data_IF_667952026659
#
_entry.id   IF_667952026659
#
_cell.length_a   1.000
_cell.length_b   1.000
_cell.length_c   1.000
_cell.angle_alpha   90.00
_cell.angle_beta   90.00
_cell.angle_gamma   90.00
#
_symmetry.space_group_name_H-M   'P 1'
#
loop_
_entity.id
_entity.type
_entity.pdbx_description
1 polymer ?
#
# COMPACT_ATOMS: atom_id res chain seq x y z
N UNK A 1 -9.75 20.33 -11.24
CA UNK A 1 -8.80 19.72 -11.84
C UNK A 1 -9.46 18.50 -12.61
N UNK A 2 -8.14 18.02 -13.41
CA UNK A 2 -9.02 16.54 -14.58
C UNK A 2 -7.88 15.58 -13.36
N UNK A 3 -8.94 14.27 -13.48
CA UNK A 3 -8.40 13.23 -12.76
C UNK A 3 -8.97 12.12 -13.48
N UNK A 4 -7.70 11.16 -13.64
CA UNK A 4 -8.15 10.11 -14.15
C UNK A 4 -7.66 8.70 -12.78
N UNK A 5 -8.96 8.01 -12.84
CA UNK A 5 -9.32 6.67 -11.88
C UNK A 5 -8.73 5.48 -12.55
N UNK A 6 -7.79 4.72 -12.72
CA UNK A 6 -7.09 3.60 -12.83
C UNK A 6 -7.66 2.37 -11.73
N UNK A 7 -8.54 1.41 -12.05
CA UNK A 7 -9.14 0.41 -11.10
C UNK A 7 -10.43 1.32 -10.80
N UNK A 8 -11.84 1.02 -11.04
CA UNK A 8 -12.63 1.16 -10.85
C UNK A 8 -13.60 0.29 -9.71
N UNK A 9 -12.85 -0.14 -8.96
CA UNK A 9 -13.73 -1.07 -7.77
C UNK A 9 -14.41 -0.24 -6.03
N UNK A 10 -13.91 -0.57 -5.13
CA UNK A 10 -15.00 0.21 -4.32
C UNK A 10 -13.85 1.62 -4.50
N UNK A 11 -12.63 1.75 -4.09
CA UNK A 11 -11.71 2.71 -3.87
C UNK A 11 -12.32 3.76 -5.33
N UNK A 12 -12.27 3.09 -6.51
CA UNK A 12 -12.51 4.26 -7.70
C UNK A 12 -13.53 4.25 -7.35
N UNK A 13 -14.79 4.03 -7.22
CA UNK A 13 -16.17 4.73 -7.05
C UNK A 13 -15.98 5.58 -6.13
N UNK A 14 -15.16 5.67 -4.91
CA UNK A 14 -15.15 6.45 -3.79
C UNK A 14 -14.55 7.74 -4.20
N UNK A 15 -13.51 7.68 -4.64
CA UNK A 15 -12.80 8.40 -5.30
C UNK A 15 -13.49 9.07 -6.18
N UNK A 16 -14.26 8.93 -7.22
CA UNK A 16 -14.82 9.76 -8.11
C UNK A 16 -16.11 10.71 -7.42
N UNK A 17 -16.76 10.15 -6.18
CA UNK A 17 -17.98 10.55 -5.99
C UNK A 17 -16.96 11.96 -5.03
N UNK A 18 -15.85 11.44 -4.04
CA UNK A 18 -15.56 12.63 -3.47
C UNK A 18 -14.33 13.54 -4.58
N UNK A 19 -13.91 13.76 -5.65
CA UNK A 19 -13.79 14.30 -6.59
C UNK A 19 -14.77 15.26 -7.01
N UNK A 20 -15.94 14.32 -7.03
CA UNK A 20 -17.29 15.35 -7.64
C UNK A 20 -17.94 16.84 -6.71
N UNK A 21 -17.85 15.72 -5.41
CA UNK A 21 -18.34 16.61 -4.16
C UNK A 21 -17.44 18.27 -3.77
N UNK A 22 -15.83 17.71 -3.90
CA UNK A 22 -15.03 18.81 -4.39
C UNK A 22 -14.69 19.69 -6.00
N UNK A 23 -15.76 19.81 -6.56
CA UNK A 23 -16.14 20.14 -7.61
C UNK A 23 -14.34 19.87 -8.59
N UNK A 24 -13.92 18.99 -8.73
CA UNK A 24 -12.82 17.90 -9.83
C UNK A 24 -13.67 17.21 -10.26
N UNK A 25 -12.79 16.94 -11.64
CA UNK A 25 -13.23 15.85 -12.63
C UNK A 25 -13.37 14.34 -12.73
N UNK A 26 -13.53 13.79 -12.49
CA UNK A 26 -13.09 12.08 -13.29
C UNK A 26 -12.77 12.04 -14.91
N UNK A 27 -12.04 12.80 -15.34
CA UNK A 27 -12.28 12.82 -16.98
C UNK A 27 -12.02 11.76 -17.37
N UNK A 28 -11.22 10.91 -16.91
CA UNK A 28 -10.91 9.50 -17.27
C UNK A 28 -11.16 8.03 -16.51
N UNK A 29 -11.71 7.17 -16.64
CA UNK A 29 -11.70 5.78 -15.50
C UNK A 29 -11.37 4.94 -16.74
N UNK A 30 -10.51 3.79 -15.83
CA UNK A 30 -9.63 2.52 -16.48
C UNK A 30 -9.99 1.79 -15.69
N UNK A 31 -10.72 0.46 -16.07
CA UNK A 31 -10.90 -0.50 -15.52
C UNK A 31 -10.56 -1.69 -16.36
N UNK A 32 -10.51 -2.83 -15.87
CA UNK A 32 -10.31 -4.30 -16.65
C UNK A 32 -10.45 -4.33 -18.37
N UNK A 33 -11.86 -3.87 -18.32
CA UNK A 33 -12.78 -3.77 -19.61
C UNK A 33 -12.11 -3.09 -20.70
N UNK A 34 -11.12 -1.69 -19.98
CA UNK A 34 -10.90 -0.42 -20.97
C UNK A 34 -9.53 -0.27 -21.09
N UNK A 35 -8.73 -1.00 -20.23
CA UNK A 35 -6.89 -1.02 -20.10
C UNK A 35 -6.31 -0.55 -21.17
N UNK A 36 -7.18 -1.17 -22.12
CA UNK A 36 -6.02 -0.71 -23.30
C UNK A 36 -6.23 0.83 -23.75
N UNK A 37 -7.02 1.71 -23.54
CA UNK A 37 -7.35 3.46 -22.98
C UNK A 37 -5.86 3.68 -22.30
N UNK A 38 -5.44 2.93 -21.60
CA UNK A 38 -4.38 3.41 -20.83
C UNK A 38 -3.27 4.23 -21.50
N UNK A 39 -3.31 5.00 -22.00
CA UNK A 39 -1.91 5.63 -23.11
C UNK A 39 -2.12 7.12 -23.45
N UNK A 40 -0.97 7.52 -23.84
CA UNK A 40 -1.20 9.26 -23.75
C UNK A 40 -2.02 9.81 -24.77
N UNK A 41 -2.94 9.46 -25.63
CA UNK A 41 -4.12 10.24 -25.93
C UNK A 41 -5.20 10.47 -25.48
N UNK A 42 -5.61 9.17 -24.56
CA UNK A 42 -6.34 9.68 -23.27
C UNK A 42 -6.00 10.44 -21.86
N UNK A 43 -4.87 10.13 -21.52
CA UNK A 43 -4.10 10.84 -20.82
C UNK A 43 -3.95 12.60 -21.18
N UNK A 44 -3.92 12.89 -22.17
CA UNK A 44 -3.84 13.77 -22.62
C UNK A 44 -4.87 15.23 -22.24
N UNK A 45 -4.12 16.05 -21.35
CA UNK A 45 -4.73 17.09 -20.39
C UNK A 45 -5.31 16.56 -19.49
N UNK A 46 -4.72 15.19 -18.08
CA UNK A 46 -4.92 15.19 -17.43
C UNK A 46 -3.95 15.58 -16.54
N UNK A 47 -4.13 15.95 -15.33
CA UNK A 47 -3.74 16.71 -14.37
C UNK A 47 -3.02 15.49 -13.18
N UNK A 48 -3.46 14.87 -12.75
CA UNK A 48 -3.11 13.59 -11.91
C UNK A 48 -4.20 11.93 -12.09
N UNK A 49 -2.80 10.86 -12.01
CA UNK A 49 -3.88 9.92 -12.20
C UNK A 49 -3.91 8.91 -10.65
N UNK A 50 -5.36 8.49 -10.18
CA UNK A 50 -5.55 8.03 -9.06
C UNK A 50 -5.32 6.59 -9.11
N UNK A 51 -4.29 5.80 -9.19
CA UNK A 51 -4.22 4.47 -9.01
C UNK A 51 -4.64 3.00 -8.07
N UNK A 52 -5.47 2.30 -8.15
CA UNK A 52 -5.91 1.47 -7.25
C UNK A 52 -6.76 0.26 -7.88
N UNK A 53 -5.13 -0.44 -8.29
CA UNK A 53 -5.60 -1.93 -9.05
C UNK A 53 -5.35 -2.88 -8.19
N UNK A 54 -4.48 -4.05 -8.84
CA UNK A 54 -3.88 -5.05 -8.00
C UNK A 54 -2.45 -5.11 -8.59
N UNK A 55 -1.77 -5.93 -7.49
CA UNK A 55 -0.08 -5.73 -7.45
C UNK A 55 0.61 -5.95 -8.84
N UNK A 56 -0.21 -6.77 -9.72
CA UNK A 56 0.19 -7.13 -11.41
C UNK A 56 0.37 -5.86 -12.63
N UNK A 57 -0.88 -5.43 -11.88
CA UNK A 57 -0.84 -4.00 -13.37
C UNK A 57 -0.51 -2.61 -12.70
N UNK A 58 0.03 -2.48 -11.16
CA UNK A 58 0.25 -1.02 -10.64
C UNK A 58 1.33 -0.60 -11.19
N UNK A 59 2.28 -1.42 -11.71
CA UNK A 59 3.35 -1.13 -11.98
C UNK A 59 3.91 -0.42 -13.17
N UNK A 60 2.83 -1.19 -14.15
CA UNK A 60 2.57 -0.49 -15.76
C UNK A 60 1.76 0.54 -15.62
N UNK A 61 0.62 -0.08 -14.91
CA UNK A 61 -0.40 1.47 -15.02
C UNK A 61 0.52 2.85 -14.70
N UNK A 62 1.17 2.82 -13.38
CA UNK A 62 2.18 4.33 -12.83
C UNK A 62 3.00 4.40 -14.15
N UNK A 63 3.85 3.46 -14.51
CA UNK A 63 5.01 3.37 -15.58
C UNK A 63 4.55 4.35 -16.65
N UNK A 64 3.01 4.35 -17.21
CA UNK A 64 2.76 4.68 -18.61
C UNK A 64 2.10 5.89 -17.81
N UNK A 65 1.58 6.25 -17.07
CA UNK A 65 1.22 7.78 -16.86
C UNK A 65 2.41 8.48 -16.57
N UNK A 66 3.89 8.31 -15.91
CA UNK A 66 4.69 8.90 -15.56
C UNK A 66 4.90 9.15 -17.30
N UNK A 67 5.53 8.31 -18.00
CA UNK A 67 5.71 8.21 -18.97
C UNK A 67 5.08 9.36 -20.37
N UNK A 68 4.07 9.48 -19.86
CA UNK A 68 2.71 10.29 -20.73
C UNK A 68 2.82 11.83 -20.17
N UNK A 69 4.02 12.63 -19.07
CA UNK A 69 4.00 13.29 -18.12
C UNK A 69 2.41 13.64 -17.05
N UNK A 70 1.70 12.60 -16.84
CA UNK A 70 1.33 12.71 -15.46
C UNK A 70 1.71 12.29 -14.64
N UNK A 71 1.47 13.35 -13.82
CA UNK A 71 1.34 13.16 -12.06
C UNK A 71 0.57 11.57 -11.47
N UNK A 72 1.41 11.11 -10.88
CA UNK A 72 0.56 9.53 -10.22
C UNK A 72 0.58 9.46 -8.69
N UNK A 73 -0.47 8.90 -8.36
CA UNK A 73 -0.73 8.57 -7.15
C UNK A 73 -1.29 7.11 -6.78
N UNK A 74 -0.71 6.17 -6.16
CA UNK A 74 -1.06 4.61 -6.09
C UNK A 74 -1.21 4.56 -4.77
N UNK A 75 -2.50 4.01 -4.43
CA UNK A 75 -2.48 3.06 -3.28
C UNK A 75 -2.80 1.33 -3.28
N UNK A 76 -2.57 0.91 -5.03
CA UNK A 76 -2.12 -0.79 -4.48
C UNK A 76 -0.89 -0.73 -3.88
N UNK A 77 -1.01 -2.10 -3.02
CA UNK A 77 0.18 -2.95 -2.58
C UNK A 77 0.81 -3.80 -2.98
N UNK A 78 2.03 -4.15 -2.62
CA UNK A 78 2.42 -5.61 -3.38
C UNK A 78 3.27 -5.85 -4.39
N UNK A 79 3.50 -4.69 -4.85
CA UNK A 79 4.13 -4.01 -5.85
C UNK A 79 5.50 -3.42 -6.15
N UNK A 80 6.14 -2.72 -4.85
CA UNK A 80 6.81 -2.07 -4.41
C UNK A 80 8.58 -2.65 -4.95
N UNK A 81 8.80 -3.77 -5.03
CA UNK A 81 10.16 -4.32 -5.86
C UNK A 81 10.95 -3.19 -6.68
N UNK A 82 9.74 -2.99 -7.54
CA UNK A 82 10.12 -2.12 -8.36
C UNK A 82 9.92 -0.60 -8.41
N UNK A 83 9.54 -0.12 -7.18
CA UNK A 83 9.48 1.13 -6.57
C UNK A 83 10.60 1.99 -7.44
N UNK A 84 12.00 1.68 -7.11
CA UNK A 84 13.10 2.49 -7.26
C UNK A 84 13.15 2.88 -8.49
N UNK A 85 12.95 1.59 -9.79
CA UNK A 85 12.97 1.96 -10.98
C UNK A 85 11.75 2.89 -11.59
N UNK A 86 10.59 3.04 -10.94
CA UNK A 86 9.88 4.20 -11.25
C UNK A 86 10.53 5.60 -10.49
N UNK A 87 10.92 5.33 -9.43
CA UNK A 87 11.85 6.67 -8.89
C UNK A 87 12.76 7.33 -9.97
N UNK A 88 13.50 6.19 -10.33
CA UNK A 88 14.16 7.03 -11.23
C UNK A 88 14.03 7.42 -12.59
N UNK A 89 12.88 7.02 -13.25
CA UNK A 89 11.72 7.14 -14.44
C UNK A 89 11.12 8.56 -13.99
N UNK A 90 10.94 9.26 -12.49
CA UNK A 90 10.21 10.26 -12.15
C UNK A 90 11.68 11.28 -12.58
N UNK A 91 12.42 11.02 -11.92
CA UNK A 91 13.81 12.14 -12.19
C UNK A 91 14.26 12.05 -13.35
N UNK A 92 14.21 11.06 -14.18
CA UNK A 92 14.32 11.61 -15.38
C UNK A 92 12.99 12.28 -16.52
N UNK A 93 12.08 12.04 -16.24
CA UNK A 93 10.87 12.80 -16.68
C UNK A 93 11.18 14.03 -16.28
N UNK A 94 10.91 14.52 -15.00
CA UNK A 94 10.56 15.35 -14.21
C UNK A 94 9.20 15.24 -13.94
N UNK A 95 8.73 13.53 -13.73
CA UNK A 95 7.25 13.25 -13.02
C UNK A 95 7.41 13.07 -12.06
N UNK A 96 6.01 12.90 -11.23
CA UNK A 96 5.56 12.64 -9.84
C UNK A 96 5.13 11.95 -9.29
N UNK A 97 5.35 10.52 -8.59
CA UNK A 97 4.94 9.60 -7.95
C UNK A 97 4.45 9.91 -6.69
N UNK A 98 3.60 9.87 -5.79
CA UNK A 98 2.93 9.46 -4.72
C UNK A 98 2.44 8.15 -4.52
N UNK A 99 3.13 7.44 -3.59
CA UNK A 99 2.68 6.02 -2.98
C UNK A 99 2.98 6.20 -1.79
N UNK A 100 1.40 5.21 -0.96
CA UNK A 100 1.36 5.06 0.20
C UNK A 100 0.83 3.85 0.53
N UNK A 101 1.25 2.93 1.26
CA UNK A 101 0.26 1.67 1.52
C UNK A 101 -1.21 1.87 2.26
N UNK A 102 -1.14 3.07 2.90
CA UNK A 102 -2.48 3.61 3.51
C UNK A 102 -2.82 4.97 3.65
N UNK A 103 -3.58 5.95 3.83
CA UNK A 103 -3.44 7.07 2.92
C UNK A 103 -4.28 7.86 4.45
N UNK A 104 -4.52 6.70 5.55
CA UNK A 104 -5.26 7.84 6.82
C UNK A 104 -4.47 8.40 7.63
N UNK A 105 -4.13 9.38 7.97
CA UNK A 105 -3.52 10.10 8.54
C UNK A 105 -3.01 9.83 10.16
N UNK A 106 -4.27 9.25 10.25
CA UNK A 106 -3.77 8.15 12.25
C UNK A 106 -3.15 7.02 12.17
N UNK A 107 -3.58 6.04 10.88
CA UNK A 107 -2.61 5.20 10.66
C UNK A 107 -0.73 5.39 10.56
N UNK A 108 -0.70 6.43 9.49
CA UNK A 108 1.02 7.02 9.49
C UNK A 108 1.38 7.72 10.49
N UNK A 109 0.95 8.52 11.54
CA UNK A 109 1.45 8.55 12.86
C UNK A 109 1.52 7.58 13.69
N UNK A 110 0.37 6.45 13.94
CA UNK A 110 0.52 5.20 14.42
C UNK A 110 1.85 4.47 14.02
N UNK A 111 2.86 4.39 12.67
CA UNK A 111 3.35 3.99 11.93
C UNK A 111 4.87 4.86 12.57
N UNK A 112 4.65 6.25 12.25
CA UNK A 112 5.81 6.67 12.99
C UNK A 112 5.91 6.75 14.74
N UNK A 113 5.19 6.81 15.22
CA UNK A 113 5.21 6.14 17.15
C UNK A 113 5.59 4.74 17.05
N UNK A 114 4.93 3.76 16.40
CA UNK A 114 5.54 2.55 16.48
C UNK A 114 7.27 2.33 16.41
N UNK A 115 7.87 3.17 15.08
CA UNK A 115 9.61 3.38 15.05
C UNK A 115 9.53 4.03 16.22
N UNK A 116 9.16 5.07 16.66
CA UNK A 116 9.88 5.32 17.90
C UNK A 116 9.59 4.39 18.92
N UNK A 117 8.96 4.26 19.35
CA UNK A 117 8.91 3.14 20.45
C UNK A 117 9.70 1.68 20.42
N UNK A 118 10.18 1.38 19.04
CA UNK A 118 10.76 0.64 19.20
C UNK A 118 12.37 0.93 19.33
N UNK A 119 12.73 2.10 18.60
CA UNK A 119 13.72 2.29 19.10
C UNK A 119 13.80 2.70 20.52
N UNK A 120 13.09 2.67 21.19
CA UNK A 120 12.59 3.45 23.14
C UNK A 120 13.22 2.26 23.60
N UNK A 121 12.54 1.19 23.23
CA UNK A 121 12.81 -0.08 23.82
C UNK A 121 14.04 -1.10 23.46
N UNK A 122 14.82 -0.79 22.40
CA UNK A 122 15.66 -1.31 22.37
C UNK A 122 17.07 -0.65 22.52
N UNK A 123 16.74 0.53 23.26
CA UNK A 123 17.95 0.81 24.41
C UNK A 123 17.50 0.85 25.68
N UNK A 124 16.23 0.10 26.07
CA UNK A 124 16.27 -0.35 27.65
C UNK A 124 16.43 -1.86 27.39
N UNK A 125 16.12 -2.44 26.48
CA UNK A 125 16.25 -3.91 26.74
C UNK A 125 15.17 -5.01 27.51
N UNK A 126 15.42 -6.09 27.08
CA UNK A 126 14.39 -6.67 27.98
C UNK A 126 12.77 -6.79 28.13
N UNK A 127 12.62 -6.38 26.89
CA UNK A 127 11.20 -6.46 25.75
C UNK A 127 11.25 -7.55 24.75
N UNK A 128 10.08 -8.23 24.78
CA UNK A 128 9.90 -8.54 23.14
C UNK A 128 8.25 -8.44 22.59
N UNK A 129 8.40 -8.50 21.13
CA UNK A 129 7.74 -7.62 20.49
C UNK A 129 7.02 -8.98 19.87
N UNK A 130 5.14 -8.47 19.48
CA UNK A 130 4.41 -9.51 18.75
C UNK A 130 3.45 -8.25 17.91
N UNK A 131 2.95 -8.53 17.20
CA UNK A 131 1.73 -7.69 16.50
C UNK A 131 0.17 -9.27 16.56
N UNK A 132 -0.68 -8.50 16.52
CA UNK A 132 -2.06 -9.09 17.01
C UNK A 132 -2.93 -8.18 15.74
N UNK A 133 -3.38 -8.55 15.03
CA UNK A 133 -4.30 -8.15 14.23
C UNK A 133 -5.99 -8.45 14.15
N UNK A 134 -6.82 -7.90 14.05
CA UNK A 134 -8.40 -8.36 13.89
C UNK A 134 -9.04 -7.87 12.84
N UNK A 135 -9.87 -8.36 11.69
CA UNK A 135 -10.49 -7.92 10.66
C UNK A 135 -11.65 -8.42 10.57
N UNK A 136 -12.39 -7.91 9.48
CA UNK A 136 -13.63 -8.58 9.15
C UNK A 136 -13.46 -10.02 8.29
N UNK A 137 -14.72 -10.69 8.18
CA UNK A 137 -14.62 -12.03 7.72
C UNK A 137 -14.62 -12.17 6.23
N UNK A 138 -14.65 -10.83 5.23
CA UNK A 138 -14.23 -10.59 4.33
C UNK A 138 -12.77 -10.47 3.59
N UNK A 139 -11.86 -10.26 4.46
CA UNK A 139 -10.35 -9.99 4.14
C UNK A 139 -9.89 -11.07 3.77
N UNK A 140 -8.90 -11.13 2.75
CA UNK A 140 -8.90 -12.18 1.50
C UNK A 140 -7.12 -12.39 2.46
N UNK A 141 -6.42 -11.03 2.32
CA UNK A 141 -5.11 -11.90 2.62
C UNK A 141 -4.62 -11.24 4.01
N UNK A 142 -3.79 -12.10 4.63
CA UNK A 142 -3.11 -12.19 5.98
C UNK A 142 -1.45 -12.53 5.78
N UNK A 143 -0.44 -11.84 6.58
CA UNK A 143 -1.21 -10.05 7.45
C UNK A 143 -1.22 -9.17 6.06
N UNK A 144 -2.01 -8.37 7.14
CA UNK A 144 -2.23 -7.10 6.38
C UNK A 144 -1.37 -6.46 6.04
N UNK A 145 -1.32 -5.53 4.76
CA UNK A 145 -0.32 -4.35 4.75
C UNK A 145 0.08 -3.35 5.71
N UNK A 146 -0.79 -3.26 6.57
CA UNK A 146 -0.98 -2.67 7.69
C UNK A 146 -0.08 -3.25 9.09
N UNK A 147 -0.23 -4.72 9.31
CA UNK A 147 0.83 -5.04 9.84
C UNK A 147 1.95 -5.81 9.47
N UNK A 148 2.83 -5.49 7.92
CA UNK A 148 3.41 -5.47 7.35
C UNK A 148 4.65 -4.33 7.69
N UNK A 149 3.93 -3.25 7.43
CA UNK A 149 4.59 -1.68 7.42
C UNK A 149 4.82 -1.52 9.14
N UNK A 150 4.33 -2.61 10.19
CA UNK A 150 4.22 -1.74 11.93
C UNK A 150 5.47 -2.81 11.86
N UNK A 151 5.47 -4.58 11.38
CA UNK A 151 6.85 -4.96 11.78
C UNK A 151 7.92 -4.85 10.98
N UNK A 152 7.91 -4.23 10.05
CA UNK A 152 9.12 -3.64 8.97
C UNK A 152 9.43 -2.85 9.94
N UNK A 153 8.86 -1.23 10.24
CA UNK A 153 9.21 -0.49 10.84
C UNK A 153 9.60 -0.67 12.46
N UNK A 154 9.38 -2.32 13.28
CA UNK A 154 10.39 -2.49 14.51
C UNK A 154 11.47 -3.33 13.82
N UNK A 155 11.04 -4.12 13.27
CA UNK A 155 12.91 -4.90 12.66
C UNK A 155 13.59 -3.35 12.99
N UNK A 156 13.56 -2.56 11.64
CA UNK A 156 14.52 -1.40 11.61
C UNK A 156 14.66 -0.67 12.63
N UNK A 157 14.74 -0.41 13.62
CA UNK A 157 14.50 -0.22 15.29
C UNK A 157 15.41 -0.70 16.24
N UNK A 158 14.46 -1.98 16.36
CA UNK A 158 15.22 -3.22 17.23
C UNK A 158 16.04 -4.25 16.84
N UNK A 159 17.62 -3.87 17.06
CA UNK A 159 18.20 -5.24 16.93
C UNK A 159 18.36 -5.99 17.00
N UNK A 160 17.49 -6.65 18.26
CA UNK A 160 17.48 -8.15 18.04
C UNK A 160 16.19 -8.54 17.20
N UNK A 161 15.94 -8.20 16.44
CA UNK A 161 14.64 -8.59 15.03
C UNK A 161 15.52 -8.52 14.11
N UNK A 162 15.19 -9.63 13.20
CA UNK A 162 15.96 -9.56 11.83
C UNK A 162 14.70 -10.00 10.86
N UNK A 163 13.39 -9.94 10.59
CA UNK A 163 12.44 -10.05 10.20
C UNK A 163 11.39 -10.66 10.94
N UNK A 164 10.03 -10.91 10.04
CA UNK A 164 8.81 -11.26 11.07
C UNK A 164 8.52 -12.60 10.80
N UNK A 165 7.45 -13.25 10.99
CA UNK A 165 6.84 -14.28 10.29
C UNK A 165 5.44 -14.05 10.82
N UNK A 166 4.60 -14.97 9.48
CA UNK A 166 3.16 -15.17 10.07
C UNK A 166 3.22 -16.19 10.26
N UNK A 167 2.75 -16.54 12.00
CA UNK A 167 2.61 -17.67 12.51
C UNK A 167 0.80 -18.09 12.02
N UNK A 168 -0.05 -17.52 11.75
CA UNK A 168 -1.55 -17.60 11.30
C UNK A 168 -1.93 -17.62 9.53
N UNK A 169 -0.83 -18.71 8.90
CA UNK A 169 -1.10 -18.72 7.44
C UNK A 169 -2.69 -18.91 6.67
N UNK A 170 -3.36 -18.28 6.67
CA UNK A 170 -4.61 -18.31 6.23
C UNK A 170 -5.62 -17.53 6.99
N UNK A 171 -6.67 -17.28 6.42
CA UNK A 171 -8.01 -16.95 6.70
C UNK A 171 -8.82 -18.23 6.84
N UNK A 172 -9.17 -19.01 7.36
CA UNK A 172 -10.13 -19.92 7.69
C UNK A 172 -11.68 -19.66 7.57
N UNK A 173 -12.51 -19.34 7.20
CA UNK A 173 -13.83 -18.84 7.27
C UNK A 173 -15.17 -19.83 8.41
N UNK A 174 -14.21 -20.51 8.66
CA UNK A 174 -14.95 -22.01 9.44
C UNK A 174 -14.17 -21.46 11.04
N UNK A 175 -15.52 -20.22 12.02
CA UNK A 175 -15.57 -20.26 13.27
C UNK A 175 -14.51 -19.36 13.91
N UNK A 176 -14.10 -17.93 13.87
CA UNK A 176 -13.22 -17.02 14.37
C UNK A 176 -12.08 -17.84 15.20
N UNK A 177 -11.24 -18.85 14.99
CA UNK A 177 -10.59 -19.61 15.51
C UNK A 177 -9.21 -19.71 14.60
N UNK A 178 -8.39 -18.85 14.70
CA UNK A 178 -6.67 -19.15 14.37
C UNK A 178 -6.04 -19.79 14.89
N UNK A 179 -5.33 -21.24 14.52
CA UNK A 179 -4.70 -22.11 14.78
C UNK A 179 -3.29 -21.52 14.84
N UNK A 180 -2.66 -21.63 15.75
CA UNK A 180 -0.83 -20.98 15.88
C UNK A 180 -0.30 -22.05 15.32
N UNK A 181 0.63 -22.19 14.34
CA UNK A 181 1.20 -22.96 13.80
C UNK A 181 2.85 -22.68 14.39
N UNK A 182 3.13 -22.92 15.64
CA UNK A 182 4.41 -23.14 16.43
C UNK A 182 4.55 -21.51 16.94
N UNK A 183 5.62 -22.00 17.49
CA UNK A 183 6.79 -20.52 17.80
C UNK A 183 7.50 -19.17 17.06
N UNK A 184 7.42 -18.08 17.32
CA UNK A 184 8.09 -17.63 16.45
C UNK A 184 9.77 -17.51 16.88
N UNK A 185 11.17 -17.96 16.05
CA UNK A 185 12.39 -18.03 16.12
C UNK A 185 12.30 -15.89 17.25
N UNK A 186 13.23 -16.65 18.19
CA UNK A 186 13.32 -14.89 18.73
C UNK A 186 13.91 -13.86 18.33
N UNK A 187 14.60 -13.93 17.21
CA UNK A 187 15.05 -12.94 16.38
C UNK A 187 13.53 -12.83 14.69
N UNK A 188 12.62 -13.22 15.23
CA UNK A 188 11.75 -12.44 14.68
C UNK A 188 10.37 -11.95 15.17
N UNK A 189 9.31 -11.46 14.48
CA UNK A 189 8.33 -10.79 15.18
C UNK A 189 7.34 -11.20 15.35
N UNK A 190 6.79 -12.20 15.47
CA UNK A 190 5.87 -12.56 15.12
C UNK A 190 3.94 -11.72 15.06
N UNK A 191 3.34 -12.19 13.55
CA UNK A 191 1.88 -11.43 13.23
C UNK A 191 1.21 -12.73 12.61
#
# INVERSE_FOLDING_TARGET
>A
MKAAIIGYGKMGREIERILTERGHEAALIIDTDNAHELDAAHLAGIDVALEFTTPETAYRNIRTCIECGVAAVSGTTGWTDRLGELQELCRERGGALFYASNYCLGVNLMFRLNRQLAAMIDRVGGYDVRIEEVHHTQKKDAPSGTAITLAEGIVENLAGKQGWVNLAPGIEHAANRIERSGEAPADRIEI
#
